data_IF_108890001828
#
_entry.id   IF_108890001828
#
_cell.length_a   1.000
_cell.length_b   1.000
_cell.length_c   1.000
_cell.angle_alpha   90.00
_cell.angle_beta   90.00
_cell.angle_gamma   90.00
#
_symmetry.space_group_name_H-M   'P 1'
#
loop_
_entity.id
_entity.type
_entity.pdbx_description
1 polymer ?
#
# COMPACT_ATOMS: atom_id res chain seq x y z
N UNK A 1 15.05 -41.17 -12.33
CA UNK A 1 14.31 -40.03 -11.57
C UNK A 1 15.60 -39.43 -10.69
N UNK A 2 16.53 -38.80 -10.89
CA UNK A 2 17.69 -38.30 -10.34
C UNK A 2 18.19 -37.03 -10.70
N UNK A 3 17.07 -36.20 -11.01
CA UNK A 3 17.19 -34.78 -11.35
C UNK A 3 16.81 -34.00 -10.55
N UNK A 4 15.56 -34.08 -9.61
CA UNK A 4 14.98 -33.62 -8.57
C UNK A 4 15.93 -33.77 -7.24
N UNK A 5 16.53 -33.97 -6.92
CA UNK A 5 17.69 -34.54 -5.53
C UNK A 5 18.55 -33.26 -5.77
N UNK A 6 19.01 -32.93 -6.63
CA UNK A 6 20.07 -31.67 -7.11
C UNK A 6 19.92 -30.35 -6.72
N UNK A 7 18.40 -30.45 -7.45
CA UNK A 7 17.87 -28.87 -7.19
C UNK A 7 17.62 -28.58 -5.99
N UNK A 8 16.88 -29.81 -4.67
CA UNK A 8 16.39 -29.72 -3.08
C UNK A 8 17.24 -29.08 -2.64
N UNK A 9 18.63 -29.63 -2.65
CA UNK A 9 20.28 -29.43 -2.27
C UNK A 9 21.01 -28.35 -2.30
N UNK A 10 20.76 -27.32 -3.37
CA UNK A 10 21.06 -26.44 -3.59
C UNK A 10 20.23 -24.96 -3.42
N UNK A 11 18.97 -25.45 -3.13
CA UNK A 11 18.17 -24.45 -2.43
C UNK A 11 17.82 -24.21 -1.17
N UNK A 12 18.77 -25.99 -0.18
CA UNK A 12 18.80 -25.13 0.90
C UNK A 12 20.10 -24.35 1.53
N UNK A 13 21.04 -23.82 0.48
CA UNK A 13 22.22 -23.12 1.15
C UNK A 13 22.24 -21.58 0.50
N UNK A 14 20.93 -21.25 -0.09
CA UNK A 14 20.57 -19.82 -0.82
C UNK A 14 19.15 -18.98 0.41
N UNK A 15 18.26 -20.24 1.22
CA UNK A 15 16.89 -19.72 2.10
C UNK A 15 17.49 -18.84 2.94
N UNK A 16 18.76 -18.53 3.67
CA UNK A 16 18.81 -17.65 4.63
C UNK A 16 18.60 -15.96 4.48
N UNK A 17 18.64 -15.66 2.85
CA UNK A 17 19.24 -14.22 2.55
C UNK A 17 17.84 -13.88 1.83
N UNK A 18 17.35 -14.66 1.22
CA UNK A 18 16.03 -14.76 -0.31
C UNK A 18 14.66 -14.08 0.69
N UNK A 19 14.48 -14.54 1.62
CA UNK A 19 12.86 -14.42 2.43
C UNK A 19 12.45 -13.10 2.85
N UNK A 20 13.92 -12.41 2.99
CA UNK A 20 13.96 -11.26 4.31
C UNK A 20 13.40 -10.05 3.48
N UNK A 21 13.22 -9.79 1.82
CA UNK A 21 13.13 -8.92 1.75
C UNK A 21 11.90 -8.84 0.47
N UNK A 22 11.35 -10.01 0.86
CA UNK A 22 9.87 -10.75 0.12
C UNK A 22 8.19 -9.91 1.33
N UNK A 23 8.57 -9.99 2.50
CA UNK A 23 7.54 -9.17 2.93
C UNK A 23 7.24 -7.75 2.89
N UNK A 24 7.76 -7.09 3.22
CA UNK A 24 8.08 -5.56 2.52
C UNK A 24 7.60 -5.16 1.45
N UNK A 25 7.90 -6.10 0.49
CA UNK A 25 7.61 -6.15 -1.22
C UNK A 25 6.28 -6.33 -1.64
N UNK A 26 5.60 -7.51 -0.61
CA UNK A 26 4.33 -7.74 -1.04
C UNK A 26 3.45 -6.91 -0.27
N UNK A 27 3.70 -6.49 1.18
CA UNK A 27 3.00 -5.41 1.77
C UNK A 27 2.90 -4.34 1.22
N UNK A 28 4.11 -3.71 0.38
CA UNK A 28 3.88 -2.70 -0.35
C UNK A 28 3.05 -2.81 -1.93
N UNK A 29 3.12 -4.16 -2.11
CA UNK A 29 2.35 -4.46 -3.66
C UNK A 29 0.98 -4.34 -3.01
N UNK A 30 0.63 -5.12 -1.76
CA UNK A 30 -0.55 -4.96 -1.57
C UNK A 30 -1.32 -3.62 -1.13
N UNK A 31 -0.77 -2.19 -0.84
CA UNK A 31 -0.84 -1.20 -0.73
C UNK A 31 -1.12 -0.78 -1.50
N UNK A 32 0.21 -1.16 -2.80
CA UNK A 32 -0.20 -0.34 -4.08
C UNK A 32 -1.72 -0.96 -5.02
N UNK A 33 -1.86 -2.31 -4.95
CA UNK A 33 -3.05 -2.61 -5.71
C UNK A 33 -4.47 -1.79 -5.02
N UNK A 34 -4.27 -1.94 -3.64
CA UNK A 34 -5.61 -1.43 -2.60
C UNK A 34 -5.58 0.36 -3.38
N UNK A 35 -4.09 0.98 -3.41
CA UNK A 35 -4.49 2.53 -3.86
C UNK A 35 -5.12 2.35 -5.28
N UNK A 36 -4.74 1.44 -6.35
CA UNK A 36 -4.86 1.22 -7.35
C UNK A 36 -6.59 1.15 -7.55
N UNK A 37 -7.29 0.43 -7.07
CA UNK A 37 -8.63 0.08 -6.73
C UNK A 37 -9.45 1.05 -6.51
N UNK A 38 -8.74 2.34 -5.13
CA UNK A 38 -9.21 3.67 -4.50
C UNK A 38 -9.99 4.35 -5.90
N UNK A 39 -8.55 4.32 -6.32
CA UNK A 39 -8.58 5.68 -7.63
C UNK A 39 -9.45 5.22 -8.65
N UNK A 40 -9.71 4.03 -8.91
CA UNK A 40 -11.17 3.63 -9.50
C UNK A 40 -11.85 3.74 -9.35
N UNK A 41 -12.21 3.79 -8.03
CA UNK A 41 -13.62 4.49 -7.49
C UNK A 41 -13.79 5.44 -7.68
N UNK A 42 -12.49 6.34 -7.10
CA UNK A 42 -12.93 7.47 -7.49
C UNK A 42 -12.96 8.10 -8.99
N UNK A 43 -12.46 7.34 -10.02
CA UNK A 43 -12.83 7.83 -11.65
C UNK A 43 -14.12 7.34 -11.66
N UNK A 44 -14.60 6.48 -11.28
CA UNK A 44 -16.01 5.82 -11.14
C UNK A 44 -17.36 6.85 -10.77
N UNK A 45 -16.82 7.77 -9.70
CA UNK A 45 -17.60 8.39 -8.67
C UNK A 45 -17.64 9.84 -9.79
N UNK A 46 -16.62 10.47 -10.39
CA UNK A 46 -16.35 11.62 -10.77
C UNK A 46 -17.29 11.23 -12.27
N UNK A 47 -17.26 10.20 -12.98
CA UNK A 47 -18.31 9.55 -14.21
C UNK A 47 -19.58 9.48 -13.46
N UNK A 48 -19.89 9.07 -12.79
CA UNK A 48 -21.25 9.54 -11.88
C UNK A 48 -21.66 10.79 -11.64
N UNK A 49 -20.99 11.83 -11.08
CA UNK A 49 -20.93 13.25 -11.07
C UNK A 49 -21.33 13.53 -12.70
N UNK A 50 -20.42 13.67 -13.13
CA UNK A 50 -20.88 13.88 -14.66
C UNK A 50 -22.07 13.38 -15.46
N UNK A 51 -22.46 12.17 -15.58
CA UNK A 51 -23.60 11.79 -15.70
C UNK A 51 -24.66 12.51 -15.18
N UNK A 52 -24.89 12.50 -13.70
CA UNK A 52 -25.84 13.39 -13.02
C UNK A 52 -25.78 15.04 -13.35
N UNK A 53 -25.17 15.45 -13.64
CA UNK A 53 -24.91 16.61 -13.92
C UNK A 53 -25.51 17.32 -15.42
N UNK A 54 -25.23 15.98 -16.59
CA UNK A 54 -25.72 16.00 -17.84
C UNK A 54 -27.22 16.04 -17.62
N UNK A 55 -27.78 15.05 -17.02
CA UNK A 55 -28.65 14.68 -17.27
C UNK A 55 -29.73 15.75 -16.42
N UNK A 56 -29.24 16.37 -15.32
CA UNK A 56 -29.60 17.55 -14.85
C UNK A 56 -30.16 18.42 -16.12
N UNK A 57 -28.79 18.89 -16.38
CA UNK A 57 -28.90 19.88 -17.57
C UNK A 57 -29.97 19.34 -19.06
N UNK A 58 -29.84 18.34 -19.27
CA UNK A 58 -30.36 17.89 -20.10
C UNK A 58 -32.06 18.04 -19.84
N UNK A 59 -32.73 17.28 -19.03
CA UNK A 59 -34.20 16.92 -18.87
C UNK A 59 -34.57 17.90 -17.68
N UNK A 60 -33.80 19.05 -16.89
CA UNK A 60 -34.24 18.98 -16.09
C UNK A 60 -34.74 18.64 -15.11
N UNK A 61 -34.30 16.96 -14.66
CA UNK A 61 -34.41 16.12 -13.42
C UNK A 61 -33.43 17.17 -12.39
N UNK A 62 -33.77 17.40 -11.36
CA UNK A 62 -33.32 17.37 -10.09
C UNK A 62 -32.03 16.54 -9.40
N UNK A 63 -30.89 16.78 -9.43
CA UNK A 63 -30.20 15.42 -9.18
C UNK A 63 -29.57 15.73 -8.03
N UNK A 64 -29.43 17.61 -7.86
CA UNK A 64 -28.43 18.06 -6.43
C UNK A 64 -28.37 16.81 -5.27
N UNK A 65 -29.21 16.62 -4.38
CA UNK A 65 -28.73 15.39 -3.69
C UNK A 65 -28.06 14.62 -4.17
N UNK A 66 -28.07 13.96 -4.92
CA UNK A 66 -27.32 12.62 -5.56
C UNK A 66 -26.02 13.16 -5.92
N UNK A 67 -25.43 14.56 -6.40
CA UNK A 67 -24.49 15.07 -6.36
C UNK A 67 -23.48 14.63 -5.14
N UNK A 68 -24.81 15.79 -4.46
CA UNK A 68 -24.00 15.68 -2.89
C UNK A 68 -23.20 14.54 -2.35
N UNK A 69 -23.75 13.49 -2.59
CA UNK A 69 -23.48 11.76 -1.71
C UNK A 69 -22.46 11.63 -2.19
N UNK A 70 -22.74 11.80 -4.19
CA UNK A 70 -21.51 11.55 -5.17
C UNK A 70 -19.87 12.31 -4.37
N UNK A 71 -20.12 13.49 -4.12
CA UNK A 71 -18.85 14.23 -3.36
C UNK A 71 -18.53 13.85 -2.17
N UNK A 72 -19.56 13.64 -1.28
CA UNK A 72 -18.95 13.07 -0.04
C UNK A 72 -18.52 11.95 0.20
N UNK A 73 -19.24 10.49 -0.94
CA UNK A 73 -17.84 9.67 -1.15
C UNK A 73 -16.94 9.62 -1.81
N UNK A 74 -16.45 10.60 -2.75
CA UNK A 74 -14.92 11.41 -3.05
C UNK A 74 -13.94 11.87 -1.90
N UNK A 75 -14.65 12.75 -1.33
CA UNK A 75 -13.77 12.94 -0.35
C UNK A 75 -13.29 12.19 0.82
N UNK A 76 -14.57 10.84 1.31
CA UNK A 76 -14.01 9.94 1.97
C UNK A 76 -12.69 9.22 0.65
N UNK A 77 -12.95 8.49 -0.03
CA UNK A 77 -12.59 8.23 -1.07
C UNK A 77 -10.99 8.48 -0.63
N UNK A 78 -10.87 10.06 -1.12
CA UNK A 78 -9.33 10.71 -1.12
C UNK A 78 -8.84 10.42 0.36
N UNK A 79 -9.43 10.42 1.32
CA UNK A 79 -8.88 10.61 3.10
C UNK A 79 -8.51 9.00 2.90
N UNK A 80 -8.71 7.51 2.16
CA UNK A 80 -8.32 6.57 2.62
C UNK A 80 -7.11 6.51 1.84
N UNK A 81 -7.26 7.02 0.12
CA UNK A 81 -5.79 7.39 -0.72
C UNK A 81 -4.85 7.81 0.35
N UNK A 82 -5.07 9.25 1.23
CA UNK A 82 -3.91 9.64 2.00
C UNK A 82 -3.85 8.49 2.68
N UNK A 83 -4.08 7.99 3.51
CA UNK A 83 -3.74 7.35 4.75
C UNK A 83 -2.48 6.14 3.85
N UNK A 84 -3.24 5.63 2.95
CA UNK A 84 -2.53 4.26 2.40
C UNK A 84 -1.20 4.88 2.01
N UNK A 85 -1.02 6.04 1.23
CA UNK A 85 0.12 6.79 0.86
C UNK A 85 1.17 7.05 1.83
N UNK A 86 0.35 7.62 3.53
CA UNK A 86 1.08 7.63 4.06
C UNK A 86 2.15 6.37 4.66
N UNK A 87 1.10 5.65 4.97
CA UNK A 87 1.86 3.45 5.01
C UNK A 87 2.74 3.67 4.17
N UNK A 88 2.69 4.19 2.95
CA UNK A 88 3.88 3.34 1.96
C UNK A 88 5.09 4.45 1.84
N UNK A 89 4.89 5.58 2.56
CA UNK A 89 5.89 6.27 2.58
C UNK A 89 6.56 5.89 4.15
N UNK A 90 5.86 5.55 4.98
CA UNK A 90 6.36 4.74 6.13
C UNK A 90 7.57 4.03 6.28
N UNK A 91 7.07 3.00 5.36
CA UNK A 91 7.57 1.48 4.46
C UNK A 91 8.94 1.81 3.71
N UNK A 92 8.60 3.10 2.97
CA UNK A 92 10.26 2.79 2.00
C UNK A 92 11.30 3.77 3.44
N UNK A 93 10.88 4.72 3.81
CA UNK A 93 11.87 5.24 4.93
C UNK A 93 12.00 5.02 5.79
N UNK A 94 12.23 3.96 6.70
CA UNK A 94 11.82 2.82 7.72
C UNK A 94 12.80 2.12 7.82
N UNK A 95 12.82 1.49 8.53
CA UNK A 95 14.02 -0.11 9.41
C UNK A 95 13.08 -0.85 9.25
N UNK A 96 13.73 -2.00 8.58
CA UNK A 96 12.70 -3.46 8.80
C UNK A 96 13.59 -4.07 10.27
N UNK A 97 13.37 -4.67 10.96
CA UNK A 97 13.61 -5.15 12.09
C UNK A 97 14.08 -6.33 12.02
N UNK A 98 15.51 -6.78 11.87
CA UNK A 98 16.30 -8.59 11.22
C UNK A 98 15.57 -9.25 12.80
N UNK A 99 14.87 -9.33 12.98
CA UNK A 99 14.40 -10.03 14.17
C UNK A 99 12.76 -10.68 14.04
N UNK A 100 12.11 -9.87 14.38
CA UNK A 100 10.65 -9.77 13.90
C UNK A 100 10.00 -9.12 12.61
N UNK A 101 11.11 -8.68 11.83
CA UNK A 101 10.22 -7.75 10.62
C UNK A 101 9.34 -7.12 10.52
N UNK A 102 8.92 -6.44 11.92
CA UNK A 102 8.25 -4.90 11.94
C UNK A 102 8.62 -3.96 10.94
N UNK A 103 8.09 -3.01 10.57
CA UNK A 103 9.03 -1.75 10.12
C UNK A 103 9.07 -0.48 11.25
N UNK A 104 10.24 -0.27 11.57
CA UNK A 104 10.10 0.88 12.29
C UNK A 104 10.31 2.13 11.88
N UNK A 105 10.16 3.31 12.22
CA UNK A 105 10.30 4.65 11.90
C UNK A 105 11.61 4.83 12.04
N UNK A 106 12.21 5.68 10.85
CA UNK A 106 13.65 5.99 10.16
C UNK A 106 14.21 6.48 11.92
N UNK A 107 15.87 6.28 12.06
CA UNK A 107 16.27 6.20 13.12
C UNK A 107 15.97 5.84 14.40
N UNK A 108 15.11 5.13 15.05
CA UNK A 108 14.71 4.33 15.96
C UNK A 108 15.69 3.29 16.10
N UNK A 109 16.33 3.14 17.52
CA UNK A 109 17.49 2.40 17.91
C UNK A 109 16.86 1.06 18.12
N UNK A 110 15.45 0.59 18.42
CA UNK A 110 15.31 -0.57 19.33
C UNK A 110 13.89 -0.84 18.61
N UNK A 111 13.68 -1.83 18.33
CA UNK A 111 12.20 -2.43 17.43
C UNK A 111 10.64 -2.08 18.23
N UNK A 112 9.99 -1.66 17.78
CA UNK A 112 8.78 -0.90 18.28
C UNK A 112 7.94 -2.33 18.89
N UNK A 113 8.04 -3.52 18.19
CA UNK A 113 7.30 -4.94 18.68
C UNK A 113 8.25 -5.64 19.48
N UNK A 114 9.41 -6.00 19.08
CA UNK A 114 10.17 -6.85 19.96
C UNK A 114 11.40 -6.52 20.68
N UNK A 115 11.61 -5.19 20.92
CA UNK A 115 12.94 -4.89 21.35
C UNK A 115 14.56 -4.79 20.70
N UNK A 116 14.28 -5.47 20.14
CA UNK A 116 15.59 -6.20 19.13
C UNK A 116 16.35 -4.73 18.83
N UNK A 117 17.49 -4.41 19.27
CA UNK A 117 18.53 -3.37 17.80
C UNK A 117 18.39 -3.12 16.75
N UNK A 118 18.05 -1.77 16.43
CA UNK A 118 17.94 -1.88 14.79
C UNK A 118 19.26 -0.84 14.25
N UNK A 119 20.00 -1.65 13.24
CA UNK A 119 21.13 -0.96 12.65
C UNK A 119 20.72 -0.19 12.04
N UNK A 120 21.47 0.76 12.58
CA UNK A 120 21.47 2.63 11.59
C UNK A 120 21.70 2.11 9.97
N UNK A 121 20.73 2.49 9.36
CA UNK A 121 20.26 2.43 8.01
C UNK A 121 21.86 4.24 7.82
N UNK A 122 22.84 4.17 7.30
CA UNK A 122 23.65 4.78 6.76
C UNK A 122 22.92 6.03 6.24
N UNK A 123 23.40 7.19 6.69
CA UNK A 123 23.22 8.31 6.30
C UNK A 123 24.02 8.39 4.88
N UNK A 124 23.24 9.00 3.87
CA UNK A 124 23.95 9.20 2.03
C UNK A 124 24.63 10.14 2.34
N UNK A 125 26.11 10.35 2.65
CA UNK A 125 27.13 10.88 2.58
C UNK A 125 26.38 12.02 1.36
#
# INVERSE_FOLDING_TARGET
MRILDQAVSGAKQVLDTAGRKTGTAVELSRLKLQLMQLRSQVQSTYERIGTLTYEQQKTGTDNYDLIVICIQEVDELLVEINEINARISEIKDGVVCARCHTVNPAGTAYCKSCGNRLKKSKEKE
#
